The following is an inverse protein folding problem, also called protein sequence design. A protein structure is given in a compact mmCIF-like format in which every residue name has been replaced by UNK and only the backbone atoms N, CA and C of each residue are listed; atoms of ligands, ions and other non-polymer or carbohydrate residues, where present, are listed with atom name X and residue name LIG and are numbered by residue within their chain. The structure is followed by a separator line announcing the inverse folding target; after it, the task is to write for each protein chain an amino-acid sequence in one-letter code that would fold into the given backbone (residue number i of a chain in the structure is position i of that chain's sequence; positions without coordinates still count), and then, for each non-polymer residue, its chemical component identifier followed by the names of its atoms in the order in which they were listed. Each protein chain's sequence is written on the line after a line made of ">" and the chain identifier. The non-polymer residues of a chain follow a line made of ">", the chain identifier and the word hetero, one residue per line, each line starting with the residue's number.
data_IF_803138961988
#
_entry.id   IF_803138961988
#
_cell.length_a   1.000
_cell.length_b   1.000
_cell.length_c   1.000
_cell.angle_alpha   90.00
_cell.angle_beta   90.00
_cell.angle_gamma   90.00
#
_symmetry.space_group_name_H-M   'P 1'
#
loop_
_entity.id
_entity.type
_entity.pdbx_description
1 polymer ?
#
# COMPACT_ATOMS: atom_id res chain seq x y z
N UNK A 1 10.95 29.35 40.71
CA UNK A 1 11.44 28.10 41.12
C UNK A 1 10.14 27.46 42.70
N UNK A 2 8.98 26.99 42.46
CA UNK A 2 7.75 26.76 43.71
C UNK A 2 7.19 25.44 42.79
N UNK A 3 6.77 24.72 43.37
CA UNK A 3 5.65 23.91 43.03
C UNK A 3 5.93 22.79 42.44
N UNK A 4 6.74 21.53 42.00
CA UNK A 4 6.96 20.08 41.93
C UNK A 4 6.74 19.30 42.85
N UNK A 5 6.73 20.01 43.96
CA UNK A 5 6.61 18.91 45.43
C UNK A 5 5.47 19.31 45.62
N UNK A 6 4.38 17.83 45.17
CA UNK A 6 3.92 16.55 45.98
C UNK A 6 3.68 15.54 45.45
N UNK A 7 3.78 15.16 43.87
CA UNK A 7 3.99 14.03 43.75
C UNK A 7 5.15 13.63 44.01
N UNK A 8 5.58 12.46 44.98
CA UNK A 8 6.93 11.63 45.32
C UNK A 8 7.27 11.06 43.95
N UNK A 9 8.42 11.10 43.11
CA UNK A 9 8.75 10.51 41.86
C UNK A 9 8.37 9.09 42.33
N UNK A 10 8.74 8.51 43.71
CA UNK A 10 8.50 6.94 43.95
C UNK A 10 6.80 7.07 43.92
N UNK A 11 5.75 7.96 44.70
CA UNK A 11 4.49 7.56 44.26
C UNK A 11 4.03 8.14 43.09
N UNK A 12 4.21 7.94 42.19
CA UNK A 12 4.41 8.23 40.71
C UNK A 12 4.82 7.33 39.86
N UNK A 13 5.66 6.84 40.36
CA UNK A 13 6.43 5.31 39.76
C UNK A 13 5.18 4.27 39.79
N UNK A 14 4.98 4.12 41.35
CA UNK A 14 4.14 3.22 41.72
C UNK A 14 2.58 3.23 41.13
N UNK A 15 1.93 4.30 40.87
CA UNK A 15 0.87 4.38 40.43
C UNK A 15 0.87 4.26 38.62
N UNK A 16 2.11 4.91 38.49
CA UNK A 16 2.44 4.16 36.74
C UNK A 16 2.87 2.32 36.37
N UNK A 17 3.31 1.87 37.48
CA UNK A 17 3.47 0.36 37.03
C UNK A 17 4.82 0.87 36.37
N UNK A 18 5.99 1.87 36.65
CA UNK A 18 6.94 2.34 35.90
C UNK A 18 8.22 2.55 37.13
N UNK A 19 9.41 2.43 36.71
CA UNK A 19 10.59 2.03 37.47
C UNK A 19 11.21 3.66 38.15
N UNK A 20 11.51 3.92 39.12
CA UNK A 20 11.95 5.40 39.33
C UNK A 20 12.45 6.08 38.63
N UNK A 21 13.83 5.72 38.13
CA UNK A 21 14.32 5.87 37.21
C UNK A 21 13.90 6.59 35.56
N UNK A 22 12.93 5.83 35.22
CA UNK A 22 11.84 5.85 34.25
C UNK A 22 11.36 6.93 34.41
N UNK A 23 10.65 7.43 35.58
CA UNK A 23 9.53 9.02 35.71
C UNK A 23 11.07 10.14 36.10
N UNK A 24 12.36 9.88 36.93
CA UNK A 24 13.35 10.78 36.80
C UNK A 24 13.61 11.67 35.60
N UNK A 25 13.61 10.47 34.42
CA UNK A 25 14.32 10.57 33.35
C UNK A 25 13.68 11.75 32.19
N UNK A 26 12.20 11.36 32.36
CA UNK A 26 11.47 13.12 31.93
C UNK A 26 11.58 14.25 32.48
N UNK A 27 11.57 13.70 33.94
CA UNK A 27 11.36 15.31 34.65
C UNK A 27 12.32 15.99 34.46
N UNK A 28 14.06 14.94 34.41
CA UNK A 28 14.81 15.98 34.66
C UNK A 28 14.75 17.05 33.05
N UNK A 29 14.33 16.04 32.19
CA UNK A 29 14.37 16.52 30.74
C UNK A 29 13.59 17.51 30.18
N UNK A 30 12.66 17.58 30.97
CA UNK A 30 11.56 18.51 31.35
C UNK A 30 12.01 20.14 31.88
N UNK A 31 12.44 19.91 33.07
CA UNK A 31 13.43 20.70 33.44
C UNK A 31 14.08 21.18 32.62
N UNK A 32 15.24 20.52 31.28
CA UNK A 32 16.00 21.61 31.05
C UNK A 32 15.82 21.92 29.33
N UNK A 33 14.36 21.49 28.89
CA UNK A 33 14.29 21.65 27.84
C UNK A 33 12.56 21.84 27.69
N UNK A 34 11.86 21.78 28.96
CA UNK A 34 10.50 22.34 29.00
C UNK A 34 9.41 21.09 27.80
N UNK A 35 8.71 21.51 27.43
CA UNK A 35 7.67 20.21 26.68
C UNK A 35 8.31 19.42 25.47
N UNK A 36 9.49 20.35 24.89
CA UNK A 36 10.47 19.54 23.86
C UNK A 36 11.19 18.85 24.33
N UNK A 37 11.59 18.39 25.76
CA UNK A 37 12.29 17.52 26.49
C UNK A 37 11.44 15.88 26.45
N UNK A 38 10.05 16.14 26.48
CA UNK A 38 9.28 14.98 26.54
C UNK A 38 9.11 14.21 25.55
N UNK A 39 9.90 15.25 24.08
CA UNK A 39 9.77 14.32 23.21
C UNK A 39 10.55 13.64 23.06
N UNK A 40 10.62 12.15 22.22
CA UNK A 40 11.40 11.06 21.65
C UNK A 40 12.37 12.20 21.29
N UNK A 41 14.04 12.06 21.35
CA UNK A 41 15.18 12.61 20.64
C UNK A 41 15.33 11.80 19.53
N UNK A 42 15.03 10.57 19.11
CA UNK A 42 15.02 10.09 18.10
C UNK A 42 13.65 10.54 16.85
N UNK A 43 12.78 11.52 17.57
CA UNK A 43 11.45 11.84 16.87
C UNK A 43 12.22 12.80 15.75
N UNK A 44 12.24 12.60 14.21
CA UNK A 44 12.65 13.21 12.77
C UNK A 44 14.32 12.82 12.80
N UNK A 45 14.69 11.87 13.43
CA UNK A 45 16.37 11.46 12.95
C UNK A 45 15.86 10.05 12.30
N UNK A 46 16.73 10.24 11.11
CA UNK A 46 16.28 8.84 10.15
C UNK A 46 16.83 7.43 10.52
N UNK A 47 16.12 6.46 10.94
CA UNK A 47 16.12 5.16 11.64
C UNK A 47 17.48 4.30 11.35
N UNK A 48 18.50 3.75 11.98
CA UNK A 48 19.05 2.94 11.81
C UNK A 48 19.37 2.12 10.66
N UNK A 49 18.18 1.85 10.52
CA UNK A 49 17.17 0.56 9.27
C UNK A 49 16.94 1.48 7.63
N UNK A 50 16.77 2.76 8.24
CA UNK A 50 17.01 3.25 7.50
C UNK A 50 18.00 3.37 5.78
N UNK A 51 17.56 3.27 4.35
CA UNK A 51 18.42 3.24 3.51
C UNK A 51 19.14 4.75 3.01
N UNK A 52 20.40 4.44 2.77
CA UNK A 52 21.00 5.73 2.47
C UNK A 52 19.68 6.60 0.85
N UNK A 53 20.18 7.91 1.16
CA UNK A 53 19.14 8.42 0.51
C UNK A 53 19.82 8.41 -1.02
N UNK A 54 18.59 8.57 -1.91
CA UNK A 54 18.97 8.28 -3.46
C UNK A 54 18.64 6.54 -3.46
N UNK A 55 19.33 5.62 -3.06
CA UNK A 55 18.86 4.28 -3.46
C UNK A 55 17.71 3.47 -3.98
N UNK A 56 16.65 4.27 -2.36
CA UNK A 56 14.96 3.98 -2.79
C UNK A 56 14.99 4.30 -3.99
N UNK A 57 15.19 6.16 -4.77
CA UNK A 57 14.45 6.39 -5.75
C UNK A 57 15.14 6.11 -6.80
N UNK A 58 16.36 5.87 -6.81
CA UNK A 58 17.40 5.06 -8.27
C UNK A 58 16.74 3.83 -8.40
N UNK A 59 16.52 3.03 -7.38
CA UNK A 59 15.91 1.29 -7.46
C UNK A 59 14.51 1.98 -8.21
N UNK A 60 13.48 2.96 -7.89
CA UNK A 60 12.24 2.96 -8.13
C UNK A 60 11.97 3.68 -9.48
N UNK A 61 13.41 4.52 -10.13
CA UNK A 61 13.51 4.78 -11.61
C UNK A 61 13.74 3.92 -12.54
N UNK A 62 14.53 2.98 -12.05
CA UNK A 62 14.66 1.38 -12.84
C UNK A 62 14.03 0.80 -12.92
N UNK A 63 12.91 0.57 -11.74
CA UNK A 63 11.40 -0.67 -11.64
C UNK A 63 10.48 0.32 -13.04
N UNK A 64 10.44 1.40 -13.15
CA UNK A 64 9.46 1.91 -13.75
C UNK A 64 10.14 1.88 -15.35
N UNK A 65 11.45 2.30 -15.52
CA UNK A 65 11.93 2.38 -16.84
C UNK A 65 12.31 0.76 -17.76
N UNK A 66 12.42 0.11 -16.79
CA UNK A 66 12.93 -1.40 -17.06
C UNK A 66 11.97 -2.48 -16.33
N UNK A 67 11.12 -2.60 -15.55
CA UNK A 67 10.65 -3.71 -14.91
C UNK A 67 8.81 -3.28 -14.97
N UNK A 68 8.38 -2.99 -15.35
CA UNK A 68 6.85 -2.44 -15.21
C UNK A 68 6.08 -3.58 -15.15
N UNK A 69 6.08 -4.74 -15.88
CA UNK A 69 4.89 -5.71 -15.03
C UNK A 69 5.75 -7.11 -14.18
N UNK A 70 6.88 -6.53 -13.64
CA UNK A 70 7.38 -7.89 -12.74
C UNK A 70 7.12 -7.52 -11.79
N UNK A 71 6.40 -8.63 -10.95
CA UNK A 71 6.52 -8.57 -9.40
C UNK A 71 8.18 -8.60 -8.59
N UNK A 72 7.28 -8.37 -7.16
CA UNK A 72 8.33 -7.57 -6.72
C UNK A 72 9.49 -8.82 -6.38
N UNK A 73 9.12 -9.64 -6.51
CA UNK A 73 10.64 -11.11 -6.24
C UNK A 73 11.44 -10.87 -7.42
N UNK A 74 10.31 -10.70 -9.14
CA UNK A 74 11.99 -10.67 -9.95
C UNK A 74 12.10 -9.57 -10.18
N UNK A 75 11.77 -8.60 -9.77
CA UNK A 75 12.28 -7.04 -9.22
C UNK A 75 13.61 -7.19 -9.02
N UNK A 76 13.60 -8.03 -7.63
CA UNK A 76 14.51 -7.68 -6.75
C UNK A 76 15.95 -8.86 -7.32
N UNK A 77 15.75 -10.20 -7.97
CA UNK A 77 16.08 -10.27 -8.40
C UNK A 77 17.07 -10.00 -9.78
N UNK A 78 16.46 -9.47 -10.51
CA UNK A 78 16.64 -8.14 -11.84
C UNK A 78 17.57 -7.33 -11.74
N UNK A 79 17.41 -6.65 -10.33
CA UNK A 79 17.63 -5.71 -10.05
C UNK A 79 19.13 -5.87 -9.52
N UNK A 80 19.37 -6.81 -8.82
CA UNK A 80 20.52 -7.51 -8.12
C UNK A 80 21.82 -7.90 -9.13
N UNK A 81 20.76 -8.62 -10.86
CA UNK A 81 21.57 -8.97 -11.25
C UNK A 81 22.06 -8.26 -12.79
N UNK A 82 21.83 -6.67 -12.88
CA UNK A 82 21.49 -6.45 -14.00
C UNK A 82 22.46 -5.15 -13.49
N UNK A 83 21.86 -4.63 -12.28
CA UNK A 83 22.21 -3.08 -11.56
C UNK A 83 22.88 -2.96 -10.16
N UNK A 84 23.03 -4.32 -9.53
CA UNK A 84 24.32 -4.60 -8.44
C UNK A 84 23.93 -3.40 -7.08
N UNK A 85 22.28 -3.33 -7.67
CA UNK A 85 21.23 -2.83 -6.04
C UNK A 85 20.99 -3.86 -5.38
N UNK A 86 21.59 -4.50 -4.11
CA UNK A 86 20.99 -4.97 -3.08
C UNK A 86 20.17 -4.81 -1.82
N UNK A 87 18.67 -4.54 -2.29
CA UNK A 87 17.53 -4.56 -1.37
C UNK A 87 16.67 -5.61 -1.65
N UNK A 88 16.73 -5.90 -0.38
CA UNK A 88 15.87 -6.76 0.35
C UNK A 88 14.52 -7.07 -0.45
N UNK A 89 13.71 -8.03 -0.68
CA UNK A 89 12.36 -8.11 -1.20
C UNK A 89 11.16 -7.50 -0.59
N UNK A 90 10.82 -7.34 0.55
CA UNK A 90 10.57 -6.74 1.52
C UNK A 90 10.38 -4.78 1.34
N UNK A 91 11.75 -4.43 1.47
CA UNK A 91 11.96 -3.11 0.82
C UNK A 91 11.59 -2.77 -0.80
N UNK A 92 11.73 -3.49 -1.33
CA UNK A 92 11.07 -3.46 -3.17
C UNK A 92 9.71 -3.61 -2.99
N UNK A 93 8.94 -4.31 -2.60
CA UNK A 93 7.68 -4.44 -2.67
C UNK A 93 7.19 -3.50 -1.84
N UNK A 94 7.51 -2.54 -0.27
CA UNK A 94 7.42 -1.29 0.16
C UNK A 94 7.06 0.14 -0.82
N UNK A 95 8.11 -0.27 -1.27
CA UNK A 95 8.76 1.32 -2.39
C UNK A 95 7.81 0.81 -3.94
N UNK A 96 7.32 -0.44 -4.49
CA UNK A 96 6.37 -0.42 -5.35
C UNK A 96 5.14 -0.72 -4.90
N UNK A 97 4.90 -0.49 -3.81
CA UNK A 97 3.19 -0.42 -2.65
C UNK A 97 2.77 1.26 -3.35
N UNK A 98 4.08 2.04 -2.46
CA UNK A 98 4.03 2.86 -2.07
C UNK A 98 4.06 3.98 -3.90
N UNK A 99 4.79 3.62 -4.83
CA UNK A 99 4.85 4.01 -6.27
C UNK A 99 4.20 3.30 -6.62
N UNK A 100 2.74 2.80 -6.51
CA UNK A 100 1.32 2.48 -7.32
C UNK A 100 1.80 1.57 -8.61
N UNK A 101 3.21 1.08 -8.36
CA UNK A 101 3.40 0.22 -9.97
C UNK A 101 2.80 -1.17 -9.87
N UNK A 102 2.70 -1.81 -8.35
CA UNK A 102 2.22 -3.06 -8.01
C UNK A 102 1.76 -3.43 -6.64
N UNK A 103 -0.03 -3.00 -6.81
CA UNK A 103 -1.17 -3.61 -6.34
C UNK A 103 -0.83 -5.22 -5.22
N UNK A 104 -1.01 -5.08 -4.25
CA UNK A 104 -1.67 -6.36 -3.41
C UNK A 104 -2.82 -6.92 -4.18
N UNK A 105 -2.38 -8.22 -4.12
CA UNK A 105 -3.94 -9.31 -4.70
C UNK A 105 -5.12 -8.86 -3.75
N UNK A 106 -4.96 -8.86 -1.89
CA UNK A 106 -5.90 -8.58 -1.63
C UNK A 106 -6.48 -6.75 -1.60
N UNK A 107 -5.79 -5.87 -2.28
CA UNK A 107 -6.16 -4.45 -2.75
C UNK A 107 -7.06 -4.17 -3.95
N UNK A 108 -6.40 -5.22 -4.86
CA UNK A 108 -6.92 -4.87 -6.54
C UNK A 108 -8.36 -5.76 -5.95
N UNK A 109 -9.60 -4.77 -7.42
CA UNK A 109 -10.87 -5.26 -7.30
C UNK A 109 -11.10 -6.39 -7.59
N UNK A 110 -12.58 -7.41 -7.07
CA UNK A 110 -12.57 -8.59 -7.45
C UNK A 110 -12.59 -8.78 -8.88
N UNK A 111 -12.23 -9.60 -9.66
CA UNK A 111 -12.13 -9.88 -11.26
C UNK A 111 -13.61 -10.13 -11.58
N UNK A 112 -14.46 -9.50 -12.12
CA UNK A 112 -15.48 -9.77 -12.67
C UNK A 112 -15.71 -10.73 -13.34
N UNK A 113 -15.58 -11.94 -13.29
CA UNK A 113 -15.78 -13.25 -14.47
C UNK A 113 -16.51 -13.09 -14.96
N UNK A 114 -17.41 -12.72 -16.65
CA UNK A 114 -18.18 -13.35 -17.07
C UNK A 114 -19.11 -14.65 -17.23
N UNK A 115 -20.04 -14.85 -16.92
CA UNK A 115 -20.52 -15.77 -16.84
C UNK A 115 -20.49 -16.51 -17.95
N UNK A 116 -19.76 -17.84 -18.57
CA UNK A 116 -19.62 -18.99 -19.52
C UNK A 116 -20.88 -19.32 -19.73
N UNK A 117 -21.98 -18.77 -20.80
CA UNK A 117 -22.64 -19.36 -21.10
C UNK A 117 -23.07 -20.91 -21.84
N UNK A 118 -23.51 -21.93 -21.35
CA UNK A 118 -23.93 -23.19 -22.05
C UNK A 118 -24.37 -23.32 -23.39
N UNK A 119 -23.22 -24.02 -23.95
CA UNK A 119 -23.38 -24.39 -24.97
C UNK A 119 -24.48 -24.91 -25.45
N UNK A 120 -24.74 -25.12 -26.40
CA UNK A 120 -25.80 -25.69 -27.37
C UNK A 120 -25.45 -27.16 -27.36
N UNK A 121 -24.57 -27.63 -27.70
CA UNK A 121 -23.85 -29.21 -27.94
C UNK A 121 -22.42 -29.50 -27.64
N UNK A 122 -22.10 -30.53 -27.51
CA UNK A 122 -20.83 -30.95 -26.77
C UNK A 122 -19.89 -30.72 -28.30
N UNK A 123 -18.59 -30.09 -28.64
CA UNK A 123 -17.89 -29.30 -29.90
C UNK A 123 -18.53 -28.42 -30.78
N UNK A 124 -19.27 -27.81 -30.46
CA UNK A 124 -19.69 -26.49 -31.01
C UNK A 124 -18.13 -25.33 -30.68
N UNK A 125 -18.16 -25.29 -32.12
CA UNK A 125 -16.85 -24.21 -31.65
C UNK A 125 -17.14 -22.64 -31.91
N UNK A 126 -16.27 -21.91 -31.04
CA UNK A 126 -16.74 -20.77 -31.07
C UNK A 126 -15.30 -19.77 -31.63
N UNK A 127 -15.71 -19.60 -32.70
CA UNK A 127 -14.65 -18.27 -32.92
C UNK A 127 -14.28 -16.96 -32.88
N UNK A 128 -13.32 -16.84 -32.05
CA UNK A 128 -12.54 -16.09 -31.36
C UNK A 128 -11.40 -15.27 -32.22
N UNK A 129 -11.91 -14.28 -32.87
CA UNK A 129 -11.34 -13.88 -33.91
C UNK A 129 -10.65 -12.30 -33.12
N UNK A 130 -9.66 -12.48 -32.99
CA UNK A 130 -8.22 -11.44 -32.92
C UNK A 130 -8.17 -10.21 -33.73
N UNK A 131 -9.74 -9.57 -33.82
CA UNK A 131 -9.27 -8.33 -34.72
C UNK A 131 -8.23 -7.34 -34.13
N UNK A 132 -7.11 -6.76 -34.66
CA UNK A 132 -6.46 -5.69 -34.70
C UNK A 132 -7.32 -4.83 -35.21
N UNK A 133 -6.99 -3.75 -34.41
CA UNK A 133 -7.75 -2.59 -34.77
C UNK A 133 -7.24 -2.00 -36.05
N UNK A 134 -7.51 -2.53 -36.75
CA UNK A 134 -7.26 -1.66 -38.27
C UNK A 134 -7.84 -0.18 -38.21
N UNK A 135 -7.89 0.18 -38.38
CA UNK A 135 -8.05 1.92 -38.10
C UNK A 135 -9.55 2.05 -39.41
N UNK A 136 -10.18 2.74 -38.73
CA UNK A 136 -11.58 3.23 -39.43
C UNK A 136 -13.00 2.92 -40.16
N UNK A 137 -13.11 1.34 -39.40
CA UNK A 137 -14.37 1.06 -39.80
C UNK A 137 -15.11 0.51 -38.27
N UNK A 138 -16.69 1.45 -38.30
CA UNK A 138 -17.24 1.10 -37.36
C UNK A 138 -17.45 -0.23 -37.57
N UNK A 139 -17.42 -0.75 -36.85
CA UNK A 139 -18.19 -2.57 -36.87
C UNK A 139 -19.56 -2.01 -36.16
N UNK A 140 -20.28 -3.07 -37.31
CA UNK A 140 -22.14 -3.17 -37.13
C UNK A 140 -22.12 -3.80 -35.41
N UNK A 141 -23.10 -2.58 -34.77
CA UNK A 141 -23.68 -3.05 -33.41
C UNK A 141 -24.78 -4.60 -34.31
N UNK A 142 -24.79 -6.01 -33.96
CA UNK A 142 -25.29 -6.67 -33.84
C UNK A 142 -24.96 -7.79 -33.01
N UNK A 143 -25.16 -7.32 -31.81
CA UNK A 143 -25.31 -8.06 -30.55
C UNK A 143 -26.42 -7.00 -29.70
N UNK A 144 -27.68 -7.64 -30.20
CA UNK A 144 -29.59 -7.15 -30.22
C UNK A 144 -29.61 -7.46 -29.07
N UNK A 145 -29.94 -6.11 -28.25
CA UNK A 145 -30.04 -5.83 -27.04
C UNK A 145 -32.13 -6.13 -26.81
N UNK A 146 -32.22 -7.01 -27.53
CA UNK A 146 -33.41 -8.24 -27.35
C UNK A 146 -33.77 -8.67 -26.11
N UNK A 147 -33.74 -8.33 -24.95
CA UNK A 147 -34.08 -8.82 -23.79
C UNK A 147 -34.05 -7.33 -22.37
N UNK A 148 -34.44 -6.01 -23.27
CA UNK A 148 -34.75 -5.41 -22.46
C UNK A 148 -36.34 -5.73 -21.76
N UNK A 149 -36.83 -6.53 -21.00
CA UNK A 149 -37.27 -7.17 -20.28
C UNK A 149 -36.74 -7.46 -18.30
N UNK A 150 -36.30 -6.75 -17.80
CA UNK A 150 -36.84 -6.09 -16.25
C UNK A 150 -36.13 -5.10 -16.02
N UNK A 151 -36.24 -4.09 -16.60
CA UNK A 151 -36.13 -2.74 -15.63
C UNK A 151 -37.66 -2.59 -15.12
N UNK A 152 -37.49 -2.93 -13.91
CA UNK A 152 -38.28 -1.68 -13.18
C UNK A 152 -38.60 -2.72 -11.61
N UNK A 153 -37.70 -2.35 -10.44
CA UNK A 153 -37.89 -1.68 -9.44
C UNK A 153 -36.50 -1.25 -8.36
N UNK A 154 -36.80 0.20 -8.45
CA UNK A 154 -36.62 1.02 -7.32
C UNK A 154 -36.04 0.64 -5.96
N UNK A 155 -35.54 1.53 -5.42
CA UNK A 155 -35.25 2.00 -4.41
C UNK A 155 -34.00 1.00 -3.61
N UNK A 156 -33.33 1.61 -3.37
CA UNK A 156 -33.09 2.82 -2.42
C UNK A 156 -31.43 3.26 -1.95
N UNK A 157 -31.81 4.38 -2.07
CA UNK A 157 -30.19 5.20 -1.74
C UNK A 157 -30.86 5.81 -0.44
N UNK A 158 -29.83 5.09 0.62
CA UNK A 158 -28.86 5.88 2.30
C UNK A 158 -30.08 5.46 3.02
N UNK A 159 -29.68 6.08 4.35
CA UNK A 159 -28.48 6.26 4.71
C UNK A 159 -27.29 5.69 5.32
N UNK A 160 -25.86 6.65 5.78
CA UNK A 160 -25.01 5.84 6.87
C UNK A 160 -25.57 6.27 8.27
N UNK A 161 -25.02 5.39 9.19
CA UNK A 161 -24.78 5.61 10.40
C UNK A 161 -23.35 4.38 10.65
#
# INVERSE_FOLDING_TARGET
>A
MREVDRFKVIQAAERLGLGVRQVERPVRRYEAAGVAGLVSGKRGRPGNHQLPAGNAQRALALIRERYPHFGPTLTCEKRRECHGIGLAVETVRTLMRAAGVWIPRKERAPRVHQPYNRRACLGELVQIVMATPTAGRRFPAQITWERLSVINCVELVGPRD
#
